data_IF_510555981357
#
_entry.id   IF_510555981357
#
_cell.length_a   1.000
_cell.length_b   1.000
_cell.length_c   1.000
_cell.angle_alpha   90.00
_cell.angle_beta   90.00
_cell.angle_gamma   90.00
#
_symmetry.space_group_name_H-M   'P 1'
#
loop_
_entity.id
_entity.type
_entity.pdbx_description
1 polymer ?
#
# COMPACT_ATOMS: atom_id res chain seq x y z
N UNK A 1 47.13 4.55 12.92
CA UNK A 1 46.78 3.93 11.77
C UNK A 1 45.54 4.52 11.53
N UNK A 2 45.90 5.36 10.64
CA UNK A 2 44.91 6.44 10.08
C UNK A 2 43.82 5.85 9.03
N UNK A 3 42.55 6.13 9.24
CA UNK A 3 41.55 5.68 8.03
C UNK A 3 41.34 6.59 7.39
N UNK A 4 41.81 7.12 6.14
CA UNK A 4 41.22 6.94 4.79
C UNK A 4 40.11 7.07 4.63
N UNK A 5 39.10 8.49 4.93
CA UNK A 5 37.94 8.81 4.09
C UNK A 5 38.00 8.88 2.93
N UNK A 6 37.06 7.68 1.90
CA UNK A 6 37.08 7.97 0.66
C UNK A 6 35.92 8.91 0.50
N UNK A 7 36.10 10.07 -0.53
CA UNK A 7 34.98 10.76 -0.93
C UNK A 7 33.78 10.50 -1.55
N UNK A 8 32.71 10.27 -1.24
CA UNK A 8 31.37 10.13 -1.67
C UNK A 8 31.11 10.70 -3.05
N UNK A 9 31.16 9.77 -4.23
CA UNK A 9 30.98 10.47 -5.50
C UNK A 9 30.06 11.27 -5.51
N UNK A 10 30.05 12.35 -6.71
CA UNK A 10 29.00 13.40 -6.75
C UNK A 10 27.65 12.38 -7.83
N UNK A 11 26.63 11.82 -7.26
CA UNK A 11 25.67 11.59 -8.38
C UNK A 11 25.42 12.43 -9.52
N UNK A 12 25.34 11.84 -10.63
CA UNK A 12 25.02 13.06 -12.07
C UNK A 12 23.41 13.40 -11.54
N UNK A 13 23.85 14.55 -12.05
CA UNK A 13 22.25 15.54 -11.95
C UNK A 13 21.37 14.89 -13.19
N UNK A 14 20.28 14.06 -12.93
CA UNK A 14 19.21 13.71 -14.08
C UNK A 14 19.02 15.14 -14.61
N UNK A 15 19.04 15.01 -15.56
CA UNK A 15 18.36 16.06 -16.28
C UNK A 15 16.80 16.66 -16.34
N UNK A 16 16.35 17.18 -16.20
CA UNK A 16 14.76 17.41 -15.90
C UNK A 16 13.58 17.14 -17.06
N UNK A 17 12.81 16.51 -17.03
CA UNK A 17 12.25 15.71 -18.16
C UNK A 17 11.58 16.74 -18.78
N UNK A 18 12.18 16.47 -20.17
CA UNK A 18 11.29 17.75 -21.50
C UNK A 18 9.46 17.95 -21.10
N UNK A 19 9.37 19.23 -20.68
CA UNK A 19 7.56 19.16 -20.50
C UNK A 19 6.81 18.56 -21.24
N UNK A 20 5.97 18.20 -20.96
CA UNK A 20 5.58 17.38 -21.72
C UNK A 20 4.24 18.08 -22.30
N UNK A 21 3.73 17.87 -23.75
CA UNK A 21 3.38 18.78 -24.31
C UNK A 21 1.83 19.33 -24.05
N UNK A 22 1.53 20.41 -24.36
CA UNK A 22 0.60 21.07 -23.34
C UNK A 22 -0.75 20.16 -24.13
N UNK A 23 -1.66 19.82 -22.89
CA UNK A 23 -2.87 18.77 -23.75
C UNK A 23 -3.75 19.79 -24.31
N UNK A 24 -4.52 18.77 -25.27
CA UNK A 24 -5.65 20.08 -25.94
C UNK A 24 -6.82 20.48 -25.46
N UNK A 25 -7.27 21.75 -26.19
CA UNK A 25 -7.81 22.41 -25.36
C UNK A 25 -9.30 21.64 -25.17
N UNK A 26 -10.03 21.58 -23.99
CA UNK A 26 -11.27 20.37 -24.46
C UNK A 26 -12.40 21.17 -25.04
N UNK A 27 -13.08 20.41 -25.90
CA UNK A 27 -14.13 20.64 -26.95
C UNK A 27 -15.00 21.14 -26.23
N UNK A 28 -16.35 22.15 -27.03
CA UNK A 28 -17.64 22.80 -26.54
C UNK A 28 -18.50 21.89 -25.57
N UNK A 29 -18.37 20.77 -25.60
CA UNK A 29 -19.26 19.56 -25.13
C UNK A 29 -18.54 19.47 -24.05
N UNK A 30 -17.32 19.20 -24.13
CA UNK A 30 -16.35 18.93 -22.98
C UNK A 30 -16.58 20.19 -22.16
N UNK A 31 -16.48 21.42 -22.37
CA UNK A 31 -17.18 22.80 -21.73
C UNK A 31 -18.24 22.60 -20.63
N UNK A 32 -19.47 22.20 -21.66
CA UNK A 32 -20.64 22.53 -21.51
C UNK A 32 -20.60 21.12 -20.30
N UNK A 33 -20.07 20.36 -20.85
CA UNK A 33 -20.28 18.61 -19.62
C UNK A 33 -19.50 19.42 -18.16
N UNK A 34 -18.17 20.14 -18.16
CA UNK A 34 -17.64 20.36 -16.97
C UNK A 34 -18.12 21.69 -16.00
N UNK A 35 -19.61 22.53 -16.99
CA UNK A 35 -19.63 23.66 -16.34
C UNK A 35 -21.26 22.91 -16.28
N UNK A 36 -21.74 21.96 -16.30
CA UNK A 36 -23.02 21.16 -15.84
C UNK A 36 -22.37 20.61 -14.48
N UNK A 37 -21.14 20.23 -14.49
CA UNK A 37 -20.81 18.70 -13.39
C UNK A 37 -20.38 19.99 -12.37
N UNK A 38 -19.77 21.40 -12.42
CA UNK A 38 -19.66 22.43 -11.55
C UNK A 38 -20.96 22.60 -10.59
N UNK A 39 -21.73 23.30 -11.44
CA UNK A 39 -22.86 23.47 -11.01
C UNK A 39 -23.85 22.50 -10.09
N UNK A 40 -23.56 21.61 -10.87
CA UNK A 40 -23.77 20.26 -9.41
C UNK A 40 -23.58 19.92 -8.40
N UNK A 41 -21.74 20.09 -8.51
CA UNK A 41 -21.15 20.36 -6.84
C UNK A 41 -21.96 21.26 -6.51
N UNK A 42 -21.81 22.49 -6.91
CA UNK A 42 -22.19 23.89 -5.87
C UNK A 42 -23.52 23.73 -5.58
N UNK A 43 -24.43 23.08 -6.35
CA UNK A 43 -25.42 23.15 -5.77
C UNK A 43 -25.91 22.01 -4.57
N UNK A 44 -24.78 20.67 -4.73
CA UNK A 44 -24.73 19.70 -3.76
C UNK A 44 -24.03 20.14 -2.24
N UNK A 45 -22.89 21.05 -2.82
CA UNK A 45 -22.69 21.74 -1.74
C UNK A 45 -22.85 23.19 -0.33
N UNK A 46 -24.18 23.84 -1.45
CA UNK A 46 -25.22 24.39 -0.91
C UNK A 46 -25.64 24.11 0.43
N UNK A 47 -26.46 24.83 1.11
CA UNK A 47 -27.30 24.70 2.43
C UNK A 47 -28.34 24.02 1.85
N UNK A 48 -29.12 24.02 0.80
CA UNK A 48 -29.99 23.37 0.26
C UNK A 48 -30.01 21.96 -0.12
N UNK A 49 -29.11 22.06 -1.22
CA UNK A 49 -28.38 20.70 -1.67
C UNK A 49 -27.83 19.80 -0.27
N UNK A 50 -27.51 20.10 0.72
CA UNK A 50 -26.61 19.21 1.92
C UNK A 50 -28.41 18.92 2.55
N UNK A 51 -29.14 19.89 2.89
CA UNK A 51 -30.48 19.56 3.23
C UNK A 51 -31.50 18.43 2.75
N UNK A 52 -30.96 18.12 1.17
CA UNK A 52 -31.78 17.63 -0.07
C UNK A 52 -30.95 16.19 0.13
N UNK A 53 -29.85 16.26 0.23
CA UNK A 53 -29.03 15.01 0.32
C UNK A 53 -29.29 14.25 2.23
N UNK A 54 -29.76 14.86 3.03
CA UNK A 54 -29.91 14.56 4.33
C UNK A 54 -31.37 14.10 4.22
N UNK A 55 -32.19 14.47 3.44
CA UNK A 55 -33.49 13.86 3.10
C UNK A 55 -33.79 12.82 2.57
N UNK A 56 -33.06 12.88 1.45
CA UNK A 56 -32.76 11.41 0.30
C UNK A 56 -32.08 10.09 0.70
N UNK A 57 -31.27 10.51 1.90
CA UNK A 57 -30.40 8.87 2.37
C UNK A 57 -31.54 8.37 3.27
N UNK A 58 -32.22 8.76 4.17
CA UNK A 58 -33.13 7.30 4.61
C UNK A 58 -34.07 6.45 3.28
N UNK A 59 -34.12 7.57 2.40
CA UNK A 59 -35.36 7.12 0.88
C UNK A 59 -34.67 6.32 0.51
N UNK A 60 -33.11 6.18 -0.04
CA UNK A 60 -32.36 5.74 -0.51
C UNK A 60 -31.93 4.26 0.23
N UNK A 61 -31.73 4.37 1.51
CA UNK A 61 -31.39 3.15 2.35
C UNK A 61 -32.85 2.41 2.40
N UNK A 62 -33.81 2.77 2.66
CA UNK A 62 -35.35 1.86 2.38
C UNK A 62 -35.33 1.21 0.65
N UNK A 63 -34.57 1.85 -0.26
CA UNK A 63 -35.08 1.61 -1.31
C UNK A 63 -34.05 0.65 -2.00
N UNK A 64 -32.96 0.32 -1.28
CA UNK A 64 -31.74 -0.49 -1.34
C UNK A 64 -30.81 0.00 -2.52
N UNK A 65 -30.63 1.49 -2.26
CA UNK A 65 -29.71 2.40 -3.44
C UNK A 65 -30.29 2.15 -4.70
N UNK A 66 -32.07 2.19 -4.66
CA UNK A 66 -32.49 2.22 -6.21
C UNK A 66 -32.70 3.79 -6.41
N UNK A 67 -32.90 4.60 -5.20
CA UNK A 67 -32.62 6.41 -5.71
C UNK A 67 -31.44 6.53 -5.46
N UNK A 68 -30.22 6.55 -5.93
CA UNK A 68 -29.48 7.12 -5.75
C UNK A 68 -28.70 8.26 -4.67
N UNK A 69 -27.86 8.16 -3.70
CA UNK A 69 -27.67 8.92 -2.62
C UNK A 69 -26.58 10.03 -3.42
N UNK A 70 -26.46 11.04 -3.49
CA UNK A 70 -25.48 12.28 -3.49
C UNK A 70 -24.07 11.57 -2.67
N UNK A 71 -22.96 11.52 -3.11
CA UNK A 71 -21.44 11.14 -2.99
C UNK A 71 -21.60 12.18 -1.40
N UNK A 72 -20.86 11.70 -0.01
CA UNK A 72 -20.67 12.30 1.15
C UNK A 72 -19.26 13.07 0.91
N UNK A 73 -18.44 13.09 -0.38
CA UNK A 73 -17.10 13.60 -1.09
C UNK A 73 -16.96 15.07 -0.88
N UNK A 74 -17.51 15.76 0.43
CA UNK A 74 -17.08 16.93 0.86
C UNK A 74 -15.68 17.60 0.11
N UNK A 75 -14.99 16.59 0.54
CA UNK A 75 -13.61 16.72 0.10
C UNK A 75 -13.00 16.97 -0.97
N UNK A 76 -13.72 15.89 -2.02
CA UNK A 76 -13.09 15.87 -3.37
C UNK A 76 -13.93 16.88 -3.99
N UNK A 77 -15.05 17.14 -3.69
CA UNK A 77 -15.88 18.24 -4.49
C UNK A 77 -14.83 19.19 -4.18
N UNK A 78 -14.55 20.21 -2.82
CA UNK A 78 -13.57 20.70 -2.71
C UNK A 78 -12.46 21.49 -3.50
N UNK A 79 -11.49 20.08 -3.64
CA UNK A 79 -10.40 19.96 -4.43
C UNK A 79 -10.76 20.53 -5.57
N UNK A 80 -12.09 19.87 -6.43
CA UNK A 80 -12.55 20.00 -7.95
C UNK A 80 -12.81 21.48 -8.02
N UNK A 81 -13.62 21.85 -7.09
CA UNK A 81 -14.17 23.34 -7.33
C UNK A 81 -13.11 24.17 -6.92
N UNK A 82 -11.69 23.90 -6.66
CA UNK A 82 -10.35 24.88 -6.36
C UNK A 82 -10.03 24.41 -7.56
N UNK A 83 -9.88 23.38 -8.00
CA UNK A 83 -9.36 22.88 -9.78
C UNK A 83 -9.70 23.62 -10.67
N UNK A 84 -11.12 23.69 -10.40
CA UNK A 84 -11.44 24.13 -11.41
C UNK A 84 -12.23 25.70 -11.61
N UNK A 85 -11.63 26.48 -10.44
CA UNK A 85 -11.86 27.98 -10.46
C UNK A 85 -11.74 28.48 -11.75
N UNK A 86 -12.97 28.97 -12.19
CA UNK A 86 -12.45 29.76 -13.95
C UNK A 86 -11.22 30.73 -13.51
N UNK A 87 -10.22 30.69 -14.37
CA UNK A 87 -8.99 31.73 -14.60
C UNK A 87 -9.92 33.40 -14.47
N UNK A 88 -9.30 33.84 -13.18
CA UNK A 88 -9.81 35.16 -12.74
C UNK A 88 -9.16 36.04 -14.37
N UNK A 89 -10.15 36.04 -15.63
CA UNK A 89 -10.13 36.68 -16.34
C UNK A 89 -9.73 38.31 -16.28
N UNK A 90 -8.26 38.62 -16.59
CA UNK A 90 -7.58 39.99 -16.50
C UNK A 90 -8.07 40.82 -17.53
N UNK A 91 -8.47 42.09 -17.40
CA UNK A 91 -8.67 43.09 -18.59
C UNK A 91 -7.03 42.68 -19.22
N UNK A 92 -7.81 42.11 -21.04
CA UNK A 92 -6.88 40.88 -21.59
C UNK A 92 -7.12 39.67 -22.22
N UNK A 93 -8.10 38.78 -21.44
CA UNK A 93 -8.37 37.54 -21.96
C UNK A 93 -7.51 36.55 -21.55
N UNK A 94 -6.18 36.51 -20.96
CA UNK A 94 -5.56 35.90 -20.75
C UNK A 94 -5.68 34.74 -19.16
N UNK A 95 -6.25 33.52 -19.29
CA UNK A 95 -6.22 32.69 -18.00
C UNK A 95 -5.22 32.90 -17.17
N UNK A 96 -5.47 33.92 -15.82
CA UNK A 96 -4.58 33.88 -14.81
C UNK A 96 -4.20 32.36 -14.22
N UNK A 97 -3.30 31.82 -13.81
CA UNK A 97 -3.30 30.44 -13.26
C UNK A 97 -3.57 30.47 -12.20
N UNK A 98 -4.79 29.12 -11.48
CA UNK A 98 -4.94 29.59 -10.64
C UNK A 98 -4.13 29.45 -9.27
N UNK A 99 -3.83 29.95 -8.14
CA UNK A 99 -3.35 30.50 -7.10
C UNK A 99 -2.85 28.64 -6.58
N UNK A 100 -1.39 28.78 -6.28
CA UNK A 100 -1.08 27.72 -6.02
C UNK A 100 -1.76 27.14 -5.00
N UNK A 101 -2.23 25.93 -4.51
CA UNK A 101 -2.89 25.57 -3.20
C UNK A 101 -1.47 25.86 -2.38
N UNK A 102 -2.24 25.73 -0.51
CA UNK A 102 -1.12 26.03 0.39
C UNK A 102 -0.32 24.56 0.24
N UNK A 103 0.63 24.77 0.81
CA UNK A 103 1.79 23.36 0.70
C UNK A 103 1.58 22.61 1.61
N UNK A 104 0.44 22.54 2.74
CA UNK A 104 -0.22 21.42 3.35
C UNK A 104 -1.33 20.97 2.80
N UNK A 105 -1.99 21.67 1.94
CA UNK A 105 -2.88 20.73 1.20
C UNK A 105 -2.45 19.71 0.32
N UNK A 106 -1.51 20.56 -0.50
CA UNK A 106 -0.64 20.04 -1.66
C UNK A 106 0.06 18.41 -0.93
N UNK A 107 0.64 18.64 0.34
CA UNK A 107 1.35 17.34 1.11
C UNK A 107 -0.23 16.25 1.59
N UNK A 108 -1.06 17.18 2.00
CA UNK A 108 -1.63 16.15 2.51
C UNK A 108 -2.88 15.22 1.39
N UNK A 109 -2.90 15.51 0.21
CA UNK A 109 -3.33 14.97 -1.52
C UNK A 109 -2.43 13.79 -1.50
N UNK A 110 -0.95 14.15 -1.65
CA UNK A 110 -0.26 13.40 -1.78
C UNK A 110 -0.30 12.45 -0.99
N UNK A 111 -0.27 12.16 0.46
CA UNK A 111 -0.22 11.21 1.40
C UNK A 111 -1.69 10.58 1.20
N UNK A 112 -2.86 11.31 1.08
CA UNK A 112 -3.89 10.36 1.12
C UNK A 112 -3.90 9.24 -0.76
N UNK A 113 -3.06 10.11 -1.73
CA UNK A 113 -3.06 9.20 -2.89
C UNK A 113 -1.63 8.09 -2.33
N UNK A 114 -0.60 8.18 -1.69
CA UNK A 114 -0.29 7.37 -1.19
C UNK A 114 -0.53 5.99 -0.33
N UNK A 115 -1.35 6.58 0.53
CA UNK A 115 -1.70 5.92 1.48
C UNK A 115 -3.37 4.72 0.84
N UNK A 116 -4.09 5.34 -0.29
CA UNK A 116 -5.10 4.69 -0.85
C UNK A 116 -4.01 3.23 -1.96
N UNK A 117 -2.85 3.40 -2.19
CA UNK A 117 -2.07 2.70 -2.78
C UNK A 117 -1.48 1.54 -1.83
N UNK A 118 -1.33 1.93 -0.27
CA UNK A 118 -0.72 1.13 0.76
C UNK A 118 -1.59 -0.50 0.58
N UNK A 119 -2.93 -0.23 0.29
CA UNK A 119 -3.74 -1.63 -0.18
C UNK A 119 -3.04 -2.51 -1.05
N UNK A 120 -2.94 -2.20 -1.95
CA UNK A 120 -2.37 -2.73 -3.60
C UNK A 120 -0.60 -3.31 -2.66
N UNK A 121 0.32 -2.13 -2.31
CA UNK A 121 0.99 -2.64 -1.67
C UNK A 121 1.20 -3.88 -0.58
N UNK A 122 0.19 -4.17 0.52
CA UNK A 122 -0.53 -4.72 0.84
C UNK A 122 0.25 -6.07 0.66
N UNK A 123 -1.33 -6.23 -0.37
CA UNK A 123 -1.74 -7.23 -1.05
C UNK A 123 -0.51 -7.68 -1.71
N UNK A 124 0.43 -7.05 -2.45
CA UNK A 124 1.81 -8.07 -3.19
C UNK A 124 2.54 -8.35 -1.74
N UNK A 125 2.53 -7.95 -1.27
CA UNK A 125 3.19 -8.46 0.38
C UNK A 125 2.50 -9.90 0.70
N UNK A 126 1.23 -9.87 0.73
CA UNK A 126 0.53 -10.67 1.36
C UNK A 126 0.94 -12.30 -0.08
N UNK A 127 0.95 -11.87 -1.22
CA UNK A 127 1.40 -12.71 -2.43
C UNK A 127 2.61 -13.15 -2.28
N UNK A 128 3.58 -12.31 -2.11
CA UNK A 128 4.80 -12.95 -1.76
C UNK A 128 5.65 -13.67 -0.77
N UNK A 129 4.36 -13.96 0.17
CA UNK A 129 4.28 -14.77 1.29
C UNK A 129 4.15 -15.98 1.10
N UNK A 130 3.81 -16.76 -0.60
CA UNK A 130 3.18 -17.99 -0.82
C UNK A 130 4.14 -18.06 -1.46
N UNK A 131 5.68 -17.17 -1.96
CA UNK A 131 6.22 -17.44 -2.76
C UNK A 131 7.31 -18.44 -2.05
N UNK A 132 8.50 -19.27 -2.51
CA UNK A 132 9.71 -20.21 -1.56
C UNK A 132 10.43 -19.25 -2.51
N UNK A 133 11.61 -18.55 -1.33
CA UNK A 133 12.65 -17.51 -1.59
C UNK A 133 13.58 -18.01 -2.18
N UNK A 134 14.29 -19.50 -2.27
CA UNK A 134 14.89 -20.40 -2.60
C UNK A 134 15.08 -20.05 -4.05
N UNK A 135 13.82 -20.20 -4.73
CA UNK A 135 13.43 -20.20 -6.47
C UNK A 135 13.59 -18.56 -6.71
N UNK A 136 12.83 -17.39 -5.93
CA UNK A 136 12.81 -15.76 -6.15
C UNK A 136 13.39 -15.40 -5.10
N UNK A 137 14.35 -15.19 -5.62
CA UNK A 137 15.07 -14.21 -4.24
C UNK A 137 15.25 -12.61 -4.58
N UNK A 138 14.33 -12.08 -5.65
CA UNK A 138 13.49 -10.97 -5.92
C UNK A 138 12.23 -10.78 -4.94
N UNK A 139 11.83 -11.77 -4.51
CA UNK A 139 11.30 -11.90 -3.65
C UNK A 139 11.21 -11.76 -1.98
N UNK A 140 12.64 -12.20 -1.73
CA UNK A 140 13.12 -11.79 -0.09
C UNK A 140 13.88 -10.37 -0.42
N UNK A 141 14.14 -9.69 -1.21
CA UNK A 141 14.87 -8.74 -1.25
C UNK A 141 13.36 -7.62 -1.33
N UNK A 142 12.07 -7.86 -1.84
CA UNK A 142 10.94 -7.00 -2.20
C UNK A 142 10.77 -7.14 -0.57
N UNK A 143 10.50 -8.52 0.04
CA UNK A 143 10.00 -8.26 1.68
C UNK A 143 10.78 -8.00 2.63
N UNK A 144 11.90 -7.51 2.49
CA UNK A 144 13.09 -6.90 3.01
C UNK A 144 12.96 -5.69 3.20
N UNK A 145 13.12 -5.51 1.52
CA UNK A 145 12.74 -3.46 1.28
C UNK A 145 10.76 -3.49 1.86
N UNK A 146 10.05 -3.96 1.65
CA UNK A 146 8.51 -3.75 2.78
C UNK A 146 8.54 -3.84 4.13
N UNK A 147 9.69 -4.51 4.88
CA UNK A 147 9.76 -4.53 5.92
C UNK A 147 10.54 -3.05 6.72
N UNK A 148 11.44 -2.65 5.95
CA UNK A 148 11.77 -1.88 6.81
C UNK A 148 12.10 -0.09 5.58
N UNK A 149 11.40 -0.29 4.33
CA UNK A 149 11.34 1.24 3.95
C UNK A 149 9.98 1.44 3.36
N UNK A 150 9.04 0.46 3.50
CA UNK A 150 7.59 1.33 3.47
C UNK A 150 6.97 1.87 4.78
N UNK A 151 6.55 3.46 4.12
CA UNK A 151 6.19 4.47 4.74
C UNK A 151 4.86 4.14 5.20
N UNK A 152 4.25 2.87 5.15
CA UNK A 152 2.36 2.43 5.72
C UNK A 152 3.47 1.31 6.92
N UNK A 153 2.74 2.06 7.98
CA UNK A 153 2.70 0.67 9.29
C UNK A 153 2.03 -0.72 9.06
N UNK A 154 0.35 -0.62 8.06
CA UNK A 154 0.53 -1.98 7.99
C UNK A 154 0.72 -2.50 6.69
N UNK A 155 1.38 -1.81 5.67
CA UNK A 155 2.35 -3.04 4.99
C UNK A 155 3.79 -3.45 5.94
N UNK A 156 4.73 -2.74 6.47
CA UNK A 156 5.49 -3.48 7.79
C UNK A 156 5.10 -4.61 8.35
N UNK A 157 3.83 -4.07 9.13
CA UNK A 157 3.48 -5.27 9.57
C UNK A 157 3.09 -6.60 8.74
N UNK A 158 2.49 -5.93 7.61
CA UNK A 158 2.28 -7.20 7.05
C UNK A 158 3.17 -8.49 6.64
N UNK A 159 4.39 -7.51 6.18
CA UNK A 159 5.75 -8.15 5.47
C UNK A 159 6.34 -8.86 6.90
N UNK A 160 6.38 -8.58 8.38
CA UNK A 160 6.58 -8.95 9.06
C UNK A 160 5.78 -10.70 9.75
N UNK A 161 4.43 -10.30 8.91
CA UNK A 161 3.88 -11.43 9.25
C UNK A 161 3.55 -12.33 8.31
N UNK A 162 4.81 -12.22 6.67
CA UNK A 162 4.83 -12.60 5.33
C UNK A 162 6.39 -13.42 6.07
N UNK A 163 6.74 -12.72 6.78
CA UNK A 163 8.41 -13.34 7.23
C UNK A 163 7.89 -14.70 8.15
N UNK A 164 7.09 -14.24 9.26
CA UNK A 164 6.75 -15.47 9.90
C UNK A 164 5.97 -16.49 9.65
N UNK A 165 5.36 -16.30 8.50
CA UNK A 165 4.79 -17.62 7.61
C UNK A 165 5.67 -18.17 6.62
N UNK A 166 6.59 -17.67 6.25
CA UNK A 166 7.43 -17.99 5.04
C UNK A 166 8.82 -18.86 5.84
N UNK A 167 9.11 -19.79 5.16
CA UNK A 167 10.21 -21.01 5.17
C UNK A 167 11.57 -20.26 5.13
N UNK A 168 11.37 -18.91 5.04
CA UNK A 168 12.93 -18.58 4.33
C UNK A 168 13.67 -17.30 5.42
N UNK A 169 14.38 -18.59 5.76
CA UNK A 169 15.83 -18.18 7.24
C UNK A 169 16.82 -17.58 6.31
N UNK A 170 16.64 -16.70 5.76
CA UNK A 170 18.58 -16.47 5.32
C UNK A 170 18.80 -15.22 6.09
N UNK A 171 20.46 -15.42 5.89
CA UNK A 171 21.14 -14.26 7.23
C UNK A 171 20.68 -12.94 6.67
N UNK A 172 20.41 -12.43 5.42
CA UNK A 172 19.94 -11.23 4.99
C UNK A 172 18.66 -10.88 5.73
N UNK A 173 17.34 -11.51 6.09
CA UNK A 173 16.04 -11.61 6.28
C UNK A 173 16.16 -11.73 8.01
N UNK A 174 17.55 -12.85 8.70
CA UNK A 174 17.49 -12.30 9.98
C UNK A 174 18.31 -11.26 10.17
N UNK A 175 19.38 -10.46 9.55
CA UNK A 175 19.33 -9.03 10.13
C UNK A 175 18.66 -7.77 9.97
N UNK A 176 17.67 -7.74 9.13
CA UNK A 176 16.70 -6.96 8.69
C UNK A 176 15.48 -7.04 10.06
N UNK A 177 15.35 -8.47 10.50
CA UNK A 177 14.54 -8.46 11.55
C UNK A 177 15.30 -8.10 12.85
N UNK A 178 16.53 -8.48 13.19
CA UNK A 178 17.29 -7.99 14.19
C UNK A 178 17.04 -6.30 14.07
N UNK A 179 17.20 -5.49 13.30
CA UNK A 179 17.58 -3.84 12.64
C UNK A 179 16.08 -3.58 13.10
N UNK A 180 14.65 -4.35 12.88
CA UNK A 180 13.15 -4.02 13.36
C UNK A 180 12.79 -4.18 14.44
N UNK A 181 13.56 -5.16 14.78
CA UNK A 181 13.13 -5.75 16.54
C UNK A 181 14.12 -4.51 17.49
N UNK A 182 15.50 -3.86 17.19
CA UNK A 182 15.87 -3.47 17.34
C UNK A 182 15.41 -1.62 17.59
N UNK A 183 14.72 -1.48 16.19
CA UNK A 183 14.71 -0.31 15.79
C UNK A 183 15.64 0.95 15.66
N UNK A 184 16.28 0.32 14.98
CA UNK A 184 18.25 0.60 14.52
C UNK A 184 17.61 1.35 13.29
N UNK A 185 18.90 2.76 13.03
CA UNK A 185 19.13 2.75 11.63
C UNK A 185 20.13 2.45 10.92
N UNK A 186 20.77 0.86 11.17
CA UNK A 186 21.96 0.44 10.91
C UNK A 186 22.02 0.51 9.50
N UNK A 187 20.84 0.24 8.96
CA UNK A 187 20.58 0.08 6.98
C UNK A 187 20.26 1.51 6.33
N UNK A 188 20.02 2.70 7.68
CA UNK A 188 20.36 3.78 6.10
C UNK A 188 18.79 4.21 6.08
N UNK A 189 17.72 3.27 6.72
CA UNK A 189 16.02 3.25 7.07
C UNK A 189 15.72 3.64 7.80
N UNK A 190 14.22 4.47 8.23
CA UNK A 190 13.79 5.12 9.39
C UNK A 190 13.80 4.33 10.74
N UNK A 191 13.97 4.05 11.61
CA UNK A 191 13.89 3.62 12.60
C UNK A 191 12.10 2.42 12.97
N UNK A 192 12.17 1.64 13.37
CA UNK A 192 10.68 0.92 13.78
C UNK A 192 10.38 1.79 14.81
N UNK A 193 9.48 2.81 14.39
CA UNK A 193 8.81 2.87 16.00
C UNK A 193 7.33 1.98 16.21
N UNK A 194 6.70 1.27 15.74
CA UNK A 194 5.25 0.53 16.20
C UNK A 194 5.95 -0.37 16.80
N UNK A 195 5.34 -0.52 18.37
CA UNK A 195 5.51 -2.11 18.60
C UNK A 195 4.94 -3.01 18.51
N UNK A 196 3.85 -3.06 17.38
CA UNK A 196 3.37 -4.12 16.73
C UNK A 196 4.13 -4.71 16.07
N UNK A 197 4.41 -3.90 14.64
CA UNK A 197 5.52 -4.46 14.34
C UNK A 197 6.75 -4.96 14.59
N UNK A 198 7.56 -4.53 15.61
CA UNK A 198 8.34 -5.09 16.38
C UNK A 198 8.44 -6.50 17.09
N UNK A 199 6.22 -6.53 17.91
CA UNK A 199 6.37 -7.81 18.36
C UNK A 199 6.46 -8.66 16.97
N UNK A 200 5.73 -8.50 16.06
CA UNK A 200 5.64 -9.83 15.46
C UNK A 200 6.97 -10.26 14.78
N UNK A 201 7.88 -8.96 14.21
CA UNK A 201 9.23 -8.98 13.65
C UNK A 201 9.82 -10.18 14.69
N UNK A 202 9.85 -9.72 16.30
CA UNK A 202 10.61 -10.85 17.05
C UNK A 202 10.21 -11.96 17.46
N UNK A 203 8.62 -12.17 17.10
CA UNK A 203 8.36 -13.52 16.73
C UNK A 203 8.87 -14.17 15.85
N UNK A 204 8.85 -13.64 14.42
CA UNK A 204 9.42 -14.09 13.28
C UNK A 204 10.88 -14.56 13.24
N UNK A 205 11.37 -13.76 13.92
CA UNK A 205 13.20 -13.63 14.79
C UNK A 205 13.04 -15.16 15.17
N UNK A 206 12.63 -15.35 16.04
CA UNK A 206 12.26 -16.47 16.87
C UNK A 206 12.22 -17.43 16.79
N UNK A 207 11.59 -17.82 15.67
CA UNK A 207 11.13 -18.67 14.30
C UNK A 207 12.46 -18.71 13.67
N UNK A 208 12.66 -17.66 12.59
CA UNK A 208 13.83 -18.39 12.03
C UNK A 208 15.46 -18.56 13.09
N UNK A 209 15.55 -18.61 14.25
CA UNK A 209 16.62 -19.00 14.59
C UNK A 209 16.40 -20.44 15.20
N UNK A 210 14.81 -20.99 15.67
CA UNK A 210 15.01 -22.57 15.96
C UNK A 210 14.84 -23.38 14.50
N UNK A 211 14.71 -22.49 13.50
CA UNK A 211 14.68 -23.24 12.45
C UNK A 211 15.95 -23.63 11.68
N UNK A 212 16.68 -22.03 11.59
CA UNK A 212 18.58 -22.20 11.43
C UNK A 212 19.31 -23.55 11.85
N UNK A 213 18.96 -23.45 13.55
CA UNK A 213 19.23 -24.36 14.76
C UNK A 213 19.61 -25.81 13.60
N UNK A 214 18.40 -25.90 13.39
CA UNK A 214 17.97 -27.35 12.63
C UNK A 214 18.20 -27.77 11.58
N UNK A 215 18.40 -26.50 10.94
CA UNK A 215 19.08 -27.20 9.56
C UNK A 215 20.22 -26.96 8.66
N UNK A 216 21.32 -27.37 10.14
CA UNK A 216 22.41 -27.61 9.53
C UNK A 216 23.27 -27.15 8.47
N UNK A 217 23.44 -26.37 7.90
CA UNK A 217 23.62 -25.17 6.26
C UNK A 217 22.68 -25.22 5.39
N UNK A 218 23.04 -24.25 4.39
CA UNK A 218 22.86 -23.54 3.53
C UNK A 218 22.45 -24.82 2.54
N UNK A 219 21.06 -25.02 2.26
CA UNK A 219 21.08 -25.93 1.31
C UNK A 219 21.42 -24.89 0.23
N UNK A 220 22.17 -25.91 -0.85
CA UNK A 220 23.04 -25.57 -1.86
C UNK A 220 21.74 -25.13 -2.96
N UNK A 221 21.40 -23.56 -2.96
CA UNK A 221 20.57 -23.34 -4.54
C UNK A 221 19.80 -23.67 -5.18
N UNK A 222 19.01 -24.74 -5.91
CA UNK A 222 18.75 -25.26 -6.80
C UNK A 222 18.83 -24.15 -8.21
N UNK A 223 19.82 -24.86 -8.62
CA UNK A 223 20.36 -24.41 -9.95
C UNK A 223 19.13 -24.38 -10.81
N UNK A 224 18.64 -22.90 -10.77
CA UNK A 224 17.42 -22.66 -11.92
C UNK A 224 17.98 -23.12 -13.11
N UNK A 225 17.23 -23.76 -14.45
CA UNK A 225 18.10 -23.82 -15.59
C UNK A 225 17.77 -22.83 -16.26
N UNK A 226 18.40 -21.62 -15.99
CA UNK A 226 18.27 -20.52 -16.99
C UNK A 226 19.57 -19.57 -17.30
N UNK A 227 20.47 -20.78 -17.94
CA UNK A 227 21.69 -20.37 -18.72
C UNK A 227 21.94 -20.35 -19.81
N UNK A 228 20.46 -20.46 -20.70
CA UNK A 228 19.88 -20.49 -21.84
C UNK A 228 18.80 -19.16 -22.09
N UNK A 229 18.79 -18.12 -21.31
CA UNK A 229 18.18 -17.22 -21.94
C UNK A 229 19.05 -15.85 -21.58
N UNK A 230 20.17 -15.75 -21.76
CA UNK A 230 21.21 -14.78 -21.72
C UNK A 230 20.43 -13.78 -23.15
N UNK A 231 20.33 -13.04 -23.33
CA UNK A 231 20.63 -11.94 -23.84
C UNK A 231 19.64 -11.51 -25.64
N UNK A 232 19.15 -11.30 -25.38
CA UNK A 232 17.81 -10.10 -26.32
C UNK A 232 17.00 -9.30 -25.55
N UNK A 233 17.09 -8.89 -23.75
CA UNK A 233 15.89 -8.09 -23.38
C UNK A 233 16.18 -6.69 -23.48
N UNK A 234 16.32 -6.02 -24.61
CA UNK A 234 16.13 -4.56 -24.95
C UNK A 234 15.73 -4.02 -23.50
N UNK A 235 15.86 -2.97 -22.75
CA UNK A 235 15.03 -2.24 -22.11
C UNK A 235 14.03 -2.04 -22.71
N UNK A 236 12.97 -2.92 -21.78
CA UNK A 236 11.42 -2.19 -22.07
C UNK A 236 11.01 -0.92 -21.40
N UNK A 237 10.93 -0.19 -22.13
CA UNK A 237 10.84 1.01 -21.98
C UNK A 237 8.89 1.06 -21.52
N UNK A 238 8.41 0.88 -20.37
CA UNK A 238 7.07 0.74 -19.80
C UNK A 238 6.47 2.17 -20.73
N UNK A 239 6.26 2.14 -22.05
CA UNK A 239 5.49 3.07 -22.39
C UNK A 239 4.09 2.69 -22.00
N UNK A 240 3.13 3.78 -21.26
CA UNK A 240 2.29 3.52 -20.69
C UNK A 240 1.34 3.44 -22.52
N UNK A 241 0.92 2.83 -22.87
CA UNK A 241 0.17 2.27 -24.06
C UNK A 241 -1.12 3.04 -22.99
N UNK A 242 -1.63 4.25 -23.28
CA UNK A 242 -2.83 4.64 -23.29
C UNK A 242 -3.60 4.57 -24.60
N UNK A 243 -4.00 3.89 -25.19
CA UNK A 243 -5.03 3.58 -26.55
C UNK A 243 -5.48 2.47 -26.60
N UNK A 244 -7.01 2.34 -26.52
CA UNK A 244 -8.14 1.75 -26.76
C UNK A 244 -8.05 0.35 -27.13
N UNK A 245 -8.36 -0.42 -25.89
CA UNK A 245 -8.98 -1.66 -26.20
C UNK A 245 -10.66 -2.04 -25.48
N UNK A 246 -11.71 -1.64 -26.17
CA UNK A 246 -12.41 -2.16 -25.72
C UNK A 246 -12.97 -3.51 -25.23
N UNK A 247 -12.35 -3.45 -23.99
CA UNK A 247 -12.40 -5.19 -23.59
C UNK A 247 -14.03 -5.33 -23.00
N UNK A 248 -14.46 -6.78 -23.28
CA UNK A 248 -16.13 -6.93 -22.72
C UNK A 248 -15.87 -7.22 -21.55
N UNK A 249 -17.44 -6.53 -20.57
CA UNK A 249 -17.18 -6.09 -19.43
C UNK A 249 -16.72 -7.35 -18.53
N UNK A 250 -16.07 -7.23 -17.40
CA UNK A 250 -15.29 -8.12 -16.32
C UNK A 250 -17.06 -9.17 -15.86
N UNK A 251 -17.19 -10.28 -15.99
CA UNK A 251 -18.00 -10.69 -15.40
C UNK A 251 -17.37 -10.62 -13.99
N UNK A 252 -18.58 -10.21 -12.72
CA UNK A 252 -18.09 -9.93 -11.30
C UNK A 252 -18.04 -10.72 -10.82
N UNK A 253 -17.09 -11.85 -11.16
CA UNK A 253 -17.56 -13.27 -10.34
C UNK A 253 -15.99 -12.83 -9.59
N UNK A 254 -15.94 -12.99 -8.54
CA UNK A 254 -14.99 -12.50 -7.71
C UNK A 254 -13.82 -12.99 -7.20
N UNK A 255 -12.59 -12.19 -7.17
CA UNK A 255 -11.40 -12.42 -6.66
C UNK A 255 -11.11 -12.78 -5.19
N UNK A 256 -12.36 -12.06 -4.71
CA UNK A 256 -12.68 -12.32 -3.24
C UNK A 256 -12.89 -14.23 -2.90
N UNK A 257 -13.81 -14.52 -3.86
CA UNK A 257 -14.09 -16.11 -4.13
C UNK A 257 -13.14 -17.34 -4.03
N UNK A 258 -11.87 -16.31 -4.99
CA UNK A 258 -11.28 -17.60 -5.48
C UNK A 258 -10.23 -17.78 -4.07
N UNK A 259 -10.14 -16.21 -3.08
CA UNK A 259 -9.64 -16.07 -2.02
C UNK A 259 -10.37 -17.01 -0.30
N UNK A 260 -11.42 -16.69 -0.69
CA UNK A 260 -11.85 -17.73 -0.01
C UNK A 260 -12.16 -19.14 0.15
N UNK A 261 -11.71 -19.53 -1.33
CA UNK A 261 -11.29 -21.16 -1.30
C UNK A 261 -10.12 -21.73 -0.70
N UNK A 262 -9.46 -20.81 -0.85
CA UNK A 262 -8.05 -21.25 -0.32
C UNK A 262 -7.88 -21.24 1.13
N UNK A 263 -8.22 -20.28 2.02
CA UNK A 263 -8.36 -20.21 3.64
C UNK A 263 -9.17 -21.33 3.87
N UNK A 264 -10.22 -22.21 3.61
CA UNK A 264 -10.16 -23.11 4.10
C UNK A 264 -9.17 -24.43 4.22
N UNK A 265 -8.26 -24.23 4.87
CA UNK A 265 -7.21 -25.45 5.17
C UNK A 265 -7.87 -25.73 7.01
N UNK A 266 -8.65 -26.32 7.54
CA UNK A 266 -8.35 -26.96 8.53
C UNK A 266 -8.61 -26.40 9.58
N UNK A 267 -9.47 -25.62 10.21
CA UNK A 267 -9.61 -25.43 11.78
C UNK A 267 -10.19 -26.56 12.85
N UNK A 268 -9.62 -27.78 12.45
CA UNK A 268 -10.20 -28.73 12.92
C UNK A 268 -9.05 -29.50 13.77
N UNK A 269 -8.29 -28.64 14.06
CA UNK A 269 -7.02 -28.57 15.28
C UNK A 269 -7.38 -27.13 16.06
N UNK A 270 -8.50 -27.13 16.73
CA UNK A 270 -8.71 -25.93 17.96
C UNK A 270 -7.95 -27.41 19.11
N UNK A 271 -6.90 -27.03 19.92
CA UNK A 271 -6.38 -27.76 21.49
C UNK A 271 -7.79 -26.87 21.99
N UNK A 272 -8.58 -28.04 22.43
CA UNK A 272 -9.51 -27.94 23.38
C UNK A 272 -8.84 -27.22 24.88
N UNK A 273 -9.25 -26.15 25.52
CA UNK A 273 -8.22 -25.57 26.52
C UNK A 273 -9.97 -25.79 27.20
N UNK A 274 -8.47 -27.36 28.33
CA UNK A 274 -9.64 -27.51 29.42
C UNK A 274 -9.54 -26.16 30.56
N UNK A 275 -11.09 -25.83 30.81
CA UNK A 275 -10.49 -25.18 32.11
C UNK A 275 -10.27 -25.47 33.60
N UNK A 276 -9.03 -24.88 33.98
CA UNK A 276 -8.88 -24.96 35.49
C UNK A 276 -10.07 -25.24 36.35
N UNK A 277 -10.26 -26.91 36.65
CA UNK A 277 -11.02 -27.16 38.15
C UNK A 277 -10.48 -26.71 38.98
N UNK A 278 -11.37 -25.20 39.66
CA UNK A 278 -11.00 -25.19 41.26
C UNK A 278 -10.59 -25.85 42.02
N UNK A 279 -9.59 -26.36 42.13
CA UNK A 279 -9.52 -27.44 43.39
C UNK A 279 -8.91 -27.12 44.76
N UNK A 280 -9.47 -26.92 46.04
CA UNK A 280 -8.81 -27.19 47.29
C UNK A 280 -7.92 -26.42 47.93
N UNK A 281 -8.41 -24.87 48.19
CA UNK A 281 -7.67 -24.04 49.38
C UNK A 281 -7.68 -25.07 50.82
N UNK A 282 -6.67 -25.71 50.84
CA UNK A 282 -6.35 -26.91 51.94
C UNK A 282 -5.44 -25.67 52.53
N UNK A 283 -5.89 -25.13 53.98
CA UNK A 283 -5.22 -24.60 54.78
C UNK A 283 -4.49 -25.27 55.96
N UNK A 284 -3.23 -25.00 56.35
CA UNK A 284 -2.63 -25.67 57.69
C UNK A 284 -2.72 -25.12 58.47
N UNK A 285 -3.73 -25.50 59.62
CA UNK A 285 -3.64 -24.67 61.03
C UNK A 285 -1.96 -25.09 61.71
N UNK A 286 -1.60 -23.85 62.12
CA UNK A 286 0.23 -24.10 63.15
C UNK A 286 -0.55 -23.69 64.06
N UNK A 287 -0.19 -25.15 64.85
CA UNK A 287 -0.50 -25.38 65.96
C UNK A 287 1.05 -26.46 66.92
#
# INVERSE_FOLDING_TARGET
AGFAVAPCGAWPAAAPPAPAGAPAAPGFFQRVGLALHRAHLRCQQSVAGKLVANMVKPVSRLTGGLIPACPDNEFAAAVELQAGGAPATGPGGEPLPPPPPPPSVAAAAKIKAEQAEAQLRRDAVAFLAGVDCRYYPEAEAALIASLRADRSECVRMEAAKSLLHCGCCTPAIIAALKICVEGSEADGNPAECSPRVRQIAARALIQCQCRCAASGGALPRPEAPLAAVAQTASPASFETNESAHSAPAPRRDSLWQIWQAAGRRSTDDAPTFEAPTADETSEPALR
#
